data_IF_987160534987
#
_entry.id   IF_987160534987
#
_cell.length_a   1.000
_cell.length_b   1.000
_cell.length_c   1.000
_cell.angle_alpha   90.00
_cell.angle_beta   90.00
_cell.angle_gamma   90.00
#
_symmetry.space_group_name_H-M   'P 1'
#
loop_
_entity.id
_entity.type
_entity.pdbx_description
1 polymer ?
#
# COMPACT_ATOMS: atom_id res chain seq x y z
N UNK A 1 8.93 -4.12 -3.65
CA UNK A 1 7.44 -3.56 -3.78
C UNK A 1 7.86 -2.04 -4.71
N UNK A 2 8.73 -1.25 -4.20
CA UNK A 2 9.05 -0.06 -4.95
C UNK A 2 8.97 0.02 -6.21
N UNK A 3 10.34 -1.25 -6.47
CA UNK A 3 10.76 -1.41 -8.01
C UNK A 3 9.39 -1.68 -9.05
N UNK A 4 8.39 -2.52 -8.00
CA UNK A 4 7.29 -2.76 -8.73
C UNK A 4 6.29 -1.55 -9.69
N UNK A 5 6.15 -0.54 -8.15
CA UNK A 5 5.49 0.94 -8.63
C UNK A 5 6.61 1.46 -9.70
N UNK A 6 7.94 1.38 -9.51
CA UNK A 6 8.29 2.26 -10.65
C UNK A 6 8.25 1.29 -11.93
N UNK A 7 8.24 -0.15 -12.28
CA UNK A 7 7.79 -0.24 -13.59
C UNK A 7 6.00 0.06 -14.04
N UNK A 8 5.16 0.16 -12.98
CA UNK A 8 4.04 0.84 -12.91
C UNK A 8 3.82 2.38 -13.71
N UNK A 9 4.49 3.13 -12.93
CA UNK A 9 4.63 4.25 -13.33
C UNK A 9 5.50 4.37 -15.04
N UNK A 10 6.15 3.70 -15.32
CA UNK A 10 6.91 4.12 -16.26
C UNK A 10 6.70 3.36 -17.45
N UNK A 11 5.57 1.99 -17.02
CA UNK A 11 4.47 1.17 -18.10
C UNK A 11 3.61 1.91 -18.41
N UNK A 12 2.68 2.56 -17.68
CA UNK A 12 1.76 3.59 -18.38
C UNK A 12 2.40 4.90 -18.84
N UNK A 13 3.60 5.52 -18.66
CA UNK A 13 3.74 6.81 -18.38
C UNK A 13 3.41 8.04 -18.21
N UNK A 14 2.43 7.34 -16.37
CA UNK A 14 2.56 8.17 -15.89
C UNK A 14 2.69 9.71 -15.18
N UNK A 15 3.88 10.26 -15.76
CA UNK A 15 4.62 11.62 -15.83
C UNK A 15 4.15 12.03 -17.24
N UNK A 16 3.95 11.72 -18.23
CA UNK A 16 3.21 12.07 -19.32
C UNK A 16 2.07 12.84 -19.14
N UNK A 17 2.33 13.70 -20.12
CA UNK A 17 0.77 15.19 -20.45
C UNK A 17 -0.49 14.12 -20.89
N UNK A 18 -0.43 13.27 -21.61
CA UNK A 18 -1.51 12.16 -22.38
C UNK A 18 -3.04 12.07 -21.83
N UNK A 19 -2.43 11.90 -19.78
CA UNK A 19 -3.53 11.42 -19.23
C UNK A 19 -4.55 12.76 -18.90
N UNK A 20 -3.79 14.07 -19.01
CA UNK A 20 -4.78 15.05 -18.86
C UNK A 20 -6.26 15.41 -19.85
N UNK A 21 -5.44 15.09 -21.28
CA UNK A 21 -6.74 15.11 -22.36
C UNK A 21 -7.65 13.78 -22.18
N UNK A 22 -7.04 12.60 -21.03
CA UNK A 22 -7.69 11.42 -21.33
C UNK A 22 -8.88 11.22 -20.97
N UNK A 23 -10.23 11.33 -20.94
CA UNK A 23 -11.63 11.35 -20.48
C UNK A 23 -11.73 10.23 -19.22
N UNK A 24 -12.02 10.79 -18.63
CA UNK A 24 -11.92 9.71 -17.29
C UNK A 24 -10.29 9.32 -16.22
N UNK A 25 -9.45 10.12 -16.74
CA UNK A 25 -8.04 10.21 -16.18
C UNK A 25 -7.57 11.60 -16.03
N UNK A 26 -9.03 12.70 -15.77
CA UNK A 26 -8.25 14.11 -15.29
C UNK A 26 -7.73 14.23 -14.23
N UNK A 27 -8.09 13.14 -13.22
CA UNK A 27 -7.25 12.99 -11.63
C UNK A 27 -5.71 12.63 -11.59
N UNK A 28 -5.49 11.43 -12.65
CA UNK A 28 -4.27 11.32 -12.92
C UNK A 28 -3.39 12.57 -13.56
N UNK A 29 -3.73 13.60 -14.22
CA UNK A 29 -3.32 14.69 -14.44
C UNK A 29 -2.85 15.53 -13.03
N UNK A 30 -3.41 15.77 -12.29
CA UNK A 30 -3.33 16.45 -11.30
C UNK A 30 -2.03 15.49 -10.34
N UNK A 31 -2.16 14.31 -10.54
CA UNK A 31 -1.22 13.21 -9.88
C UNK A 31 0.28 13.40 -11.08
N UNK A 32 0.42 13.55 -12.27
CA UNK A 32 1.32 13.33 -12.79
C UNK A 32 2.40 14.68 -12.55
N UNK A 33 1.48 15.90 -12.17
CA UNK A 33 2.16 17.27 -10.87
C UNK A 33 3.21 16.85 -9.97
N UNK A 34 2.42 16.05 -9.06
CA UNK A 34 2.95 15.35 -7.63
C UNK A 34 4.12 14.20 -8.27
N UNK A 35 3.71 13.48 -9.15
CA UNK A 35 5.02 13.00 -9.54
C UNK A 35 5.87 13.38 -9.87
N UNK A 36 6.17 14.34 -10.94
CA UNK A 36 7.13 15.52 -11.49
C UNK A 36 7.71 15.81 -10.36
N UNK A 37 6.79 16.34 -8.91
CA UNK A 37 7.83 17.09 -7.88
C UNK A 37 8.49 16.39 -7.51
N UNK A 38 7.80 15.05 -6.69
CA UNK A 38 8.59 14.67 -5.95
C UNK A 38 9.65 13.38 -6.40
N UNK A 39 9.19 13.53 -7.69
CA UNK A 39 10.40 12.18 -8.16
C UNK A 39 10.35 10.68 -8.12
N UNK A 40 11.13 10.13 -8.60
CA UNK A 40 11.05 8.56 -8.14
C UNK A 40 10.85 8.09 -6.89
N UNK A 41 12.13 8.78 -6.60
CA UNK A 41 12.25 8.25 -4.89
C UNK A 41 10.89 8.40 -4.11
N UNK A 42 10.93 10.16 -3.98
CA UNK A 42 9.82 10.69 -3.07
C UNK A 42 8.46 9.59 -3.46
N UNK A 43 8.29 9.14 -4.87
CA UNK A 43 7.18 8.62 -5.05
C UNK A 43 6.96 7.17 -4.49
N UNK A 44 8.44 6.68 -4.41
CA UNK A 44 8.34 4.76 -3.65
C UNK A 44 8.58 5.04 -2.64
N UNK A 45 9.44 6.64 -1.64
CA UNK A 45 8.86 6.29 0.04
C UNK A 45 7.56 6.80 0.38
N UNK A 46 6.93 7.27 -0.43
CA UNK A 46 5.42 7.67 -0.22
C UNK A 46 4.58 6.77 -0.21
N UNK A 47 4.33 6.12 -1.34
CA UNK A 47 4.00 4.55 -1.38
C UNK A 47 4.20 3.56 -0.40
N UNK A 48 6.13 3.61 -0.10
CA UNK A 48 5.99 2.44 0.49
C UNK A 48 5.45 2.82 2.23
N UNK A 49 5.31 4.37 2.57
CA UNK A 49 4.76 4.77 3.94
C UNK A 49 3.17 4.69 4.03
N UNK A 50 2.35 4.78 2.94
CA UNK A 50 0.97 4.10 3.01
C UNK A 50 0.61 2.73 3.01
N UNK A 51 2.02 1.74 2.60
CA UNK A 51 1.53 0.38 2.49
C UNK A 51 1.80 0.11 3.78
N UNK A 52 1.36 -0.90 4.82
CA UNK A 52 1.53 -1.53 6.08
C UNK A 52 2.46 -2.63 6.05
N UNK A 53 3.65 -2.40 5.68
CA UNK A 53 4.81 -3.11 5.43
C UNK A 53 5.89 -3.18 6.49
N UNK A 54 6.65 -4.30 6.88
CA UNK A 54 7.53 -4.68 7.64
C UNK A 54 7.83 -5.71 8.74
N UNK A 55 7.69 -6.01 10.22
CA UNK A 55 7.59 -6.62 10.58
C UNK A 55 6.11 -6.74 11.48
N UNK A 56 5.77 -8.16 11.69
CA UNK A 56 4.09 -8.29 12.36
C UNK A 56 4.25 -7.33 13.05
N UNK A 57 4.64 -6.74 13.99
CA UNK A 57 4.42 -5.80 15.62
C UNK A 57 4.46 -4.26 14.58
N UNK A 58 5.24 -3.88 13.14
CA UNK A 58 5.46 -2.98 12.58
C UNK A 58 4.10 -2.48 11.85
N UNK A 59 3.08 -3.72 11.40
CA UNK A 59 2.26 -3.34 10.59
C UNK A 59 0.68 -3.22 11.31
N UNK A 60 1.14 -4.24 12.52
CA UNK A 60 0.34 -4.38 13.75
C UNK A 60 -0.45 -2.52 14.45
N UNK A 61 1.21 -1.87 14.73
CA UNK A 61 1.07 -0.48 15.05
C UNK A 61 0.56 -0.03 13.84
N UNK A 62 0.55 0.00 12.55
CA UNK A 62 0.51 0.78 11.44
C UNK A 62 -1.09 0.93 11.17
N UNK A 63 -2.08 -0.29 11.68
CA UNK A 63 -3.25 -0.49 11.42
C UNK A 63 -4.21 0.12 12.78
N UNK A 64 -3.26 0.00 13.60
CA UNK A 64 -3.53 1.26 15.28
C UNK A 64 -3.56 2.39 14.78
N UNK A 65 -3.00 3.11 14.55
CA UNK A 65 -3.00 4.02 13.75
C UNK A 65 -4.04 4.58 12.95
N UNK A 66 -3.94 3.62 11.80
CA UNK A 66 -5.00 4.08 10.82
C UNK A 66 -6.89 3.97 11.60
N UNK A 67 -6.93 2.49 12.30
CA UNK A 67 -8.35 2.61 13.30
C UNK A 67 -7.74 3.77 14.59
N UNK A 68 -7.26 4.35 14.87
CA UNK A 68 -7.37 5.79 15.62
C UNK A 68 -7.99 7.05 14.79
N UNK A 69 -7.22 7.22 13.34
CA UNK A 69 -7.22 8.40 12.76
C UNK A 69 -9.17 7.99 11.99
N UNK A 70 -9.55 6.43 11.45
CA UNK A 70 -10.49 6.56 9.92
C UNK A 70 -11.79 5.73 10.87
N UNK A 71 -11.51 5.12 12.13
CA UNK A 71 -12.73 4.54 12.95
C UNK A 71 -12.39 2.79 12.11
N UNK A 72 -13.57 2.35 12.28
CA UNK A 72 -13.83 1.05 11.47
C UNK A 72 -13.31 1.06 10.12
N UNK A 73 -12.87 -0.36 9.65
CA UNK A 73 -12.43 -0.53 8.55
C UNK A 73 -11.93 -1.77 7.98
N UNK A 74 -12.38 -2.44 6.91
CA UNK A 74 -12.33 -3.73 5.85
C UNK A 74 -10.53 -3.67 5.53
N UNK A 75 -9.95 -5.09 6.49
CA UNK A 75 -8.10 -4.58 5.35
C UNK A 75 -8.31 -5.67 4.25
N UNK A 76 -7.85 -5.30 3.02
CA UNK A 76 -7.27 -6.07 1.83
C UNK A 76 -5.91 -6.02 1.85
N UNK A 77 -4.83 -6.80 2.23
CA UNK A 77 -3.50 -6.89 2.27
C UNK A 77 -3.37 -7.42 0.90
N UNK A 78 -2.46 -7.29 -0.18
CA UNK A 78 -1.80 -7.53 -1.46
C UNK A 78 -0.36 -8.30 -0.88
N UNK A 79 -0.48 -9.37 -1.12
CA UNK A 79 0.84 -10.07 -0.67
C UNK A 79 1.90 -10.50 -1.72
N UNK A 80 1.24 -10.27 -2.96
CA UNK A 80 1.44 -10.91 -4.38
C UNK A 80 1.71 -9.69 -5.21
N UNK A 81 2.99 -9.28 -5.52
CA UNK A 81 3.14 -7.97 -6.77
C UNK A 81 4.77 -8.11 -7.35
N UNK A 82 4.40 -7.41 -8.28
CA UNK A 82 5.80 -7.97 -9.34
C UNK A 82 7.22 -7.83 -8.64
N UNK A 83 7.49 -8.77 -9.28
CA UNK A 83 9.29 -9.24 -8.50
C UNK A 83 9.57 -9.97 -7.11
N UNK A 84 8.71 -10.50 -6.92
CA UNK A 84 8.13 -11.62 -5.57
C UNK A 84 8.07 -12.86 -6.34
N UNK A 85 8.73 -13.73 -5.67
CA UNK A 85 8.75 -15.20 -5.75
C UNK A 85 6.90 -15.66 -5.22
N UNK A 86 6.44 -16.78 -5.70
CA UNK A 86 5.51 -17.85 -5.43
C UNK A 86 5.86 -18.07 -3.47
N UNK A 87 6.82 -18.18 -3.53
CA UNK A 87 7.07 -19.23 -1.66
C UNK A 87 7.44 -17.58 -1.23
N UNK A 88 7.77 -16.51 -1.49
CA UNK A 88 7.87 -15.56 -0.57
C UNK A 88 6.52 -14.53 -0.06
N UNK A 89 5.84 -14.61 -1.64
CA UNK A 89 4.47 -14.25 -1.31
C UNK A 89 3.76 -15.24 -0.42
N UNK A 90 3.50 -16.50 -0.37
CA UNK A 90 3.17 -17.52 0.34
C UNK A 90 3.28 -17.16 1.75
N UNK A 91 4.54 -17.09 1.78
CA UNK A 91 5.85 -17.18 3.76
C UNK A 91 4.98 -15.90 3.89
N UNK A 92 4.50 -14.94 3.20
CA UNK A 92 4.39 -13.32 3.95
C UNK A 92 2.97 -13.38 4.11
N UNK A 93 2.01 -14.03 3.04
CA UNK A 93 0.74 -14.46 3.72
C UNK A 93 0.56 -15.14 5.19
N UNK A 94 1.66 -16.46 5.12
CA UNK A 94 1.23 -17.10 6.16
C UNK A 94 1.79 -16.72 7.68
N UNK A 95 2.94 -15.75 7.56
CA UNK A 95 2.95 -15.01 8.74
C UNK A 95 2.06 -14.39 9.01
N UNK A 96 1.67 -13.12 7.90
CA UNK A 96 0.31 -12.11 8.33
C UNK A 96 -0.60 -12.94 9.05
N UNK A 97 -1.16 -13.94 8.57
CA UNK A 97 -2.52 -14.76 8.85
C UNK A 97 -1.69 -15.57 10.61
N UNK A 98 -0.76 -15.38 10.85
CA UNK A 98 -0.36 -16.10 12.31
C UNK A 98 0.11 -15.11 13.08
N UNK A 99 0.20 -14.39 13.10
CA UNK A 99 0.79 -13.33 13.62
C UNK A 99 -0.25 -11.81 14.30
N UNK A 100 -0.36 -11.28 12.72
CA UNK A 100 -1.05 -10.38 12.38
C UNK A 100 -2.93 -10.30 13.01
N UNK A 101 -3.13 -11.33 12.00
CA UNK A 101 -4.94 -11.11 12.22
C UNK A 101 -5.24 -12.01 13.60
N UNK A 102 -4.92 -12.27 14.45
CA UNK A 102 -5.37 -12.62 15.87
C UNK A 102 -5.05 -11.36 16.44
N UNK A 103 -4.17 -10.85 16.55
CA UNK A 103 -3.79 -9.56 17.45
C UNK A 103 -5.00 -8.01 17.02
N UNK A 104 -5.35 -8.26 15.56
CA UNK A 104 -6.45 -7.47 15.25
C UNK A 104 -7.67 -7.67 15.38
N UNK A 105 -8.04 -9.01 15.43
CA UNK A 105 -9.30 -9.75 16.30
C UNK A 105 -9.74 -9.17 17.81
N UNK A 106 -8.25 -9.47 18.91
CA UNK A 106 -8.34 -8.90 19.91
C UNK A 106 -8.94 -7.68 20.21
N UNK A 107 -8.72 -6.85 19.30
CA UNK A 107 -8.82 -5.36 19.39
C UNK A 107 -10.26 -5.21 19.36
N UNK A 108 -11.28 -6.22 18.28
CA UNK A 108 -13.07 -6.23 17.68
C UNK A 108 -13.45 -6.79 19.41
N UNK A 109 -12.77 -7.83 19.64
CA UNK A 109 -13.47 -8.38 21.14
C UNK A 109 -12.89 -7.51 22.15
N UNK A 110 -12.11 -6.67 22.38
CA UNK A 110 -11.86 -5.90 23.41
C UNK A 110 -12.71 -4.24 23.27
N UNK A 111 -13.64 -3.95 22.07
CA UNK A 111 -14.21 -3.28 22.02
C UNK A 111 -15.91 -3.67 22.55
N UNK A 112 -16.04 -5.13 22.82
CA UNK A 112 -17.18 -6.03 22.55
C UNK A 112 -17.65 -6.37 24.55
N UNK A 113 -16.34 -6.03 25.64
CA UNK A 113 -16.74 -5.67 26.72
C UNK A 113 -16.85 -4.84 26.80
#
# INVERSE_FOLDING_TARGET
MTKYLLTVLDHYEFAGDHLKDAKGYEAYGDAVEAIRAFGKEGMAAGYLDVTAWGTPEQIIEKYQKRYELLGDFDINPCFRFGGISYEEAERSMRTFAKHVVPALKDWDARKAA
#
